data_IF_023936298839
#
_entry.id   IF_023936298839
#
_cell.length_a   1.000
_cell.length_b   1.000
_cell.length_c   1.000
_cell.angle_alpha   90.00
_cell.angle_beta   90.00
_cell.angle_gamma   90.00
#
_symmetry.space_group_name_H-M   'P 1'
#
loop_
_entity.id
_entity.type
_entity.pdbx_description
1 polymer ?
#
# COMPACT_ATOMS: atom_id res chain seq x y z
N UNK A 1 88.31 -20.35 -42.20
CA UNK A 1 87.80 -21.24 -41.54
C UNK A 1 86.16 -21.15 -41.06
N UNK A 2 85.58 -22.20 -41.01
CA UNK A 2 84.32 -22.32 -40.20
C UNK A 2 83.23 -23.24 -41.07
N UNK A 3 82.24 -24.12 -40.29
CA UNK A 3 81.90 -25.05 -41.03
C UNK A 3 80.35 -24.83 -41.29
N UNK A 4 79.76 -25.76 -41.89
CA UNK A 4 77.98 -25.87 -41.96
C UNK A 4 77.56 -26.18 -40.67
N UNK A 5 76.08 -26.03 -40.72
CA UNK A 5 74.96 -27.09 -40.14
C UNK A 5 73.86 -26.75 -40.61
N UNK A 6 73.21 -27.72 -40.92
CA UNK A 6 71.93 -27.71 -40.82
C UNK A 6 70.68 -27.44 -39.97
N UNK A 7 69.44 -27.13 -40.40
CA UNK A 7 68.07 -27.15 -39.03
C UNK A 7 66.51 -27.28 -39.58
N UNK A 8 66.00 -28.18 -39.50
CA UNK A 8 64.92 -28.86 -39.49
C UNK A 8 63.92 -27.79 -39.85
N UNK A 9 62.47 -28.06 -40.49
CA UNK A 9 61.41 -27.91 -40.62
C UNK A 9 60.47 -27.74 -38.56
N UNK A 10 59.70 -26.49 -38.54
CA UNK A 10 57.97 -27.90 -38.65
C UNK A 10 57.59 -26.62 -38.80
N UNK A 11 56.43 -27.09 -39.76
CA UNK A 11 54.42 -26.60 -39.57
C UNK A 11 54.16 -27.01 -38.60
N UNK A 12 53.59 -25.50 -37.86
CA UNK A 12 52.47 -26.17 -36.77
C UNK A 12 51.40 -25.39 -37.41
N UNK A 13 50.16 -26.96 -37.23
CA UNK A 13 48.91 -26.82 -37.50
C UNK A 13 47.95 -26.33 -37.17
N UNK A 14 47.27 -25.84 -37.52
CA UNK A 14 45.93 -24.91 -37.51
C UNK A 14 44.82 -25.92 -36.24
N UNK A 15 44.85 -26.34 -35.08
CA UNK A 15 43.63 -26.62 -34.48
C UNK A 15 42.80 -25.68 -34.39
N UNK A 16 41.87 -26.00 -35.16
CA UNK A 16 40.33 -25.44 -35.04
C UNK A 16 40.08 -26.30 -33.55
N UNK A 17 39.58 -24.88 -33.02
CA UNK A 17 39.14 -25.20 -31.81
C UNK A 17 37.79 -25.60 -32.14
N UNK A 18 36.83 -26.41 -32.52
CA UNK A 18 35.22 -26.95 -32.31
C UNK A 18 35.11 -27.30 -31.24
N UNK A 19 34.24 -26.14 -30.88
CA UNK A 19 33.69 -25.93 -29.33
C UNK A 19 32.43 -26.83 -30.26
N UNK A 20 32.24 -28.23 -28.86
CA UNK A 20 30.89 -28.63 -29.45
C UNK A 20 29.89 -28.22 -29.13
N UNK A 21 28.77 -28.14 -29.98
CA UNK A 21 27.56 -26.83 -29.56
C UNK A 21 27.12 -28.33 -29.68
N UNK A 22 26.72 -28.88 -28.13
CA UNK A 22 25.90 -29.89 -27.44
C UNK A 22 24.48 -29.26 -27.75
N UNK A 23 23.73 -30.45 -27.73
CA UNK A 23 22.42 -29.84 -27.71
C UNK A 23 22.04 -29.44 -26.28
N UNK A 24 22.35 -27.94 -26.09
CA UNK A 24 21.79 -27.17 -24.72
C UNK A 24 20.85 -26.80 -25.03
N UNK A 25 19.59 -27.41 -23.66
CA UNK A 25 18.60 -27.06 -23.42
C UNK A 25 18.77 -25.72 -22.83
N UNK A 26 17.70 -24.76 -23.35
CA UNK A 26 17.92 -23.40 -23.26
C UNK A 26 17.71 -23.38 -21.85
N UNK A 27 18.82 -22.58 -21.01
CA UNK A 27 19.23 -21.83 -19.62
C UNK A 27 17.35 -21.75 -19.21
N UNK A 28 17.20 -22.10 -17.69
CA UNK A 28 16.04 -21.33 -17.28
C UNK A 28 15.98 -19.86 -17.03
N UNK A 29 14.44 -19.57 -17.07
CA UNK A 29 14.37 -17.98 -16.66
C UNK A 29 15.11 -18.21 -15.18
N UNK A 30 15.58 -16.46 -15.21
CA UNK A 30 15.80 -16.09 -13.56
C UNK A 30 14.70 -15.96 -13.00
N UNK A 31 15.00 -16.57 -11.36
CA UNK A 31 14.02 -16.56 -10.96
C UNK A 31 14.07 -15.47 -9.84
N UNK A 32 13.21 -14.66 -9.64
CA UNK A 32 12.78 -13.45 -8.60
C UNK A 32 12.91 -13.70 -7.56
N UNK A 33 13.61 -12.76 -6.58
CA UNK A 33 13.53 -13.12 -4.70
C UNK A 33 13.23 -11.62 -4.25
N UNK A 34 13.00 -11.78 -2.86
CA UNK A 34 12.77 -11.17 -1.53
C UNK A 34 11.95 -9.65 -2.59
N UNK A 35 11.78 -8.72 -2.35
CA UNK A 35 11.38 -7.46 -2.98
C UNK A 35 11.17 -7.25 -4.38
N UNK A 36 11.74 -7.87 -5.19
CA UNK A 36 11.85 -7.92 -6.42
C UNK A 36 10.17 -9.03 -7.30
N UNK A 37 10.87 -10.15 -6.43
CA UNK A 37 9.53 -11.45 -6.21
C UNK A 37 8.14 -11.23 -5.53
N UNK A 38 8.41 -10.20 -5.13
CA UNK A 38 6.71 -8.90 -4.02
C UNK A 38 6.19 -8.07 -5.26
N UNK A 39 7.18 -7.57 -5.50
CA UNK A 39 6.90 -6.19 -6.82
C UNK A 39 5.74 -7.18 -7.96
N UNK A 40 6.86 -7.94 -8.37
CA UNK A 40 6.09 -8.68 -9.49
C UNK A 40 5.06 -9.24 -9.38
N UNK A 41 4.58 -9.94 -7.83
CA UNK A 41 3.37 -10.28 -7.59
C UNK A 41 1.94 -9.57 -7.01
N UNK A 42 2.83 -8.25 -7.12
CA UNK A 42 2.12 -7.35 -6.86
C UNK A 42 1.43 -6.55 -8.38
N UNK A 43 2.52 -6.89 -9.33
CA UNK A 43 2.08 -6.21 -10.50
C UNK A 43 1.03 -6.72 -11.13
N UNK A 44 1.47 -8.35 -10.65
CA UNK A 44 0.37 -9.42 -11.47
C UNK A 44 -1.17 -9.27 -10.51
N UNK A 45 -1.51 -8.69 -9.47
CA UNK A 45 -2.18 -8.21 -8.89
C UNK A 45 -3.31 -7.23 -9.23
N UNK A 46 -2.20 -6.22 -9.32
CA UNK A 46 -2.96 -4.90 -10.17
C UNK A 46 -3.29 -4.88 -11.50
N UNK A 47 -2.59 -5.94 -12.49
CA UNK A 47 -3.05 -6.57 -13.61
C UNK A 47 -4.65 -7.07 -13.70
N UNK A 48 -4.98 -8.23 -12.61
CA UNK A 48 -5.74 -8.78 -12.75
C UNK A 48 -7.31 -8.06 -12.18
N UNK A 49 -6.47 -7.20 -11.07
CA UNK A 49 -7.85 -6.20 -11.06
C UNK A 49 -7.77 -5.35 -11.97
N UNK A 50 -7.30 -4.69 -12.76
CA UNK A 50 -7.78 -3.68 -14.09
C UNK A 50 -8.63 -4.62 -15.10
N UNK A 51 -7.95 -5.86 -15.66
CA UNK A 51 -8.81 -6.96 -16.57
C UNK A 51 -10.06 -7.40 -15.40
N UNK A 52 -9.99 -6.76 -14.27
CA UNK A 52 -11.62 -7.61 -13.27
C UNK A 52 -12.24 -6.35 -13.97
N UNK A 53 -11.94 -5.24 -13.20
CA UNK A 53 -13.13 -3.90 -13.58
C UNK A 53 -13.35 -4.09 -14.70
N UNK A 54 -12.04 -3.87 -15.72
CA UNK A 54 -12.78 -3.93 -16.99
C UNK A 54 -14.17 -4.86 -17.86
N UNK A 55 -13.82 -6.24 -17.60
CA UNK A 55 -14.90 -7.15 -17.59
C UNK A 55 -16.18 -6.48 -17.04
N UNK A 56 -16.10 -5.79 -15.85
CA UNK A 56 -17.22 -5.40 -15.26
C UNK A 56 -17.97 -4.33 -15.64
N UNK A 57 -17.11 -3.20 -16.60
CA UNK A 57 -16.94 -2.51 -17.52
C UNK A 57 -18.37 -3.07 -18.88
N UNK A 58 -17.55 -4.02 -19.39
CA UNK A 58 -18.18 -4.69 -20.30
C UNK A 58 -19.71 -5.38 -20.09
N UNK A 59 -20.04 -5.94 -19.17
CA UNK A 59 -21.22 -6.31 -18.93
C UNK A 59 -22.13 -5.39 -18.83
N UNK A 60 -21.64 -4.28 -19.08
CA UNK A 60 -22.75 -3.04 -19.62
C UNK A 60 -24.05 -2.19 -18.67
N UNK A 61 -23.71 -2.51 -16.87
CA UNK A 61 -24.31 -2.16 -16.17
C UNK A 61 -24.23 -0.59 -15.91
N UNK A 62 -25.23 -0.05 -16.04
CA UNK A 62 -25.75 1.34 -15.79
C UNK A 62 -25.78 1.67 -14.06
N UNK A 63 -24.88 2.68 -13.75
CA UNK A 63 -25.00 2.44 -12.05
C UNK A 63 -23.59 3.40 -11.92
N UNK A 64 -23.59 3.39 -10.35
CA UNK A 64 -22.67 3.62 -9.29
C UNK A 64 -21.07 2.95 -9.98
N UNK A 65 -21.58 1.48 -10.23
CA UNK A 65 -20.82 0.56 -9.58
C UNK A 65 -19.75 0.53 -11.59
N UNK A 66 -20.15 1.02 -12.41
CA UNK A 66 -19.74 0.68 -13.60
C UNK A 66 -18.52 1.97 -13.20
N UNK A 67 -18.90 3.22 -12.77
CA UNK A 67 -18.03 4.43 -12.86
C UNK A 67 -17.01 3.92 -12.07
N UNK A 68 -17.38 3.33 -10.39
CA UNK A 68 -15.94 3.14 -9.78
C UNK A 68 -15.52 1.90 -10.58
N UNK A 69 -15.83 0.95 -11.62
CA UNK A 69 -14.93 0.10 -11.63
C UNK A 69 -14.19 0.79 -13.09
N UNK A 70 -14.35 1.90 -14.09
CA UNK A 70 -14.01 2.99 -14.31
C UNK A 70 -12.53 3.34 -13.32
N UNK A 71 -12.85 4.23 -12.47
CA UNK A 71 -11.96 4.06 -11.40
C UNK A 71 -10.98 3.60 -11.44
N UNK A 72 -11.02 2.30 -11.10
CA UNK A 72 -10.28 1.21 -10.64
C UNK A 72 -9.60 0.53 -11.45
N UNK A 73 -9.96 0.64 -12.98
CA UNK A 73 -9.43 0.33 -13.90
C UNK A 73 -8.32 1.07 -14.23
N UNK A 74 -8.28 2.18 -14.03
CA UNK A 74 -7.65 3.74 -14.09
C UNK A 74 -6.64 3.61 -12.86
N UNK A 75 -6.56 3.36 -12.29
CA UNK A 75 -6.08 3.55 -10.42
C UNK A 75 -4.95 2.26 -11.06
N UNK A 76 -6.03 1.20 -11.63
CA UNK A 76 -4.60 0.02 -11.42
C UNK A 76 -4.09 -0.35 -12.47
N UNK A 77 -4.03 0.71 -13.93
CA UNK A 77 -2.87 1.03 -14.57
C UNK A 77 -2.14 1.77 -14.16
N UNK A 78 -2.23 3.02 -13.42
CA UNK A 78 -1.26 3.76 -12.91
C UNK A 78 -0.56 3.22 -11.72
N UNK A 79 -1.16 2.22 -10.80
CA UNK A 79 -0.37 1.41 -9.91
C UNK A 79 0.63 -0.08 -10.29
N UNK A 80 -0.23 -0.23 -12.02
CA UNK A 80 0.94 -1.12 -12.73
C UNK A 80 2.19 -0.44 -13.02
N UNK A 81 2.09 0.49 -13.60
CA UNK A 81 3.23 1.38 -13.93
C UNK A 81 4.29 1.14 -13.04
N UNK A 82 3.53 2.20 -11.75
CA UNK A 82 4.23 2.40 -10.38
C UNK A 82 5.19 1.21 -10.03
N UNK A 83 4.71 0.17 -10.01
CA UNK A 83 4.92 -1.29 -10.05
C UNK A 83 6.42 -1.85 -10.52
N UNK A 84 6.07 -1.28 -11.97
CA UNK A 84 7.33 -1.15 -13.29
C UNK A 84 7.02 -2.13 -14.14
N UNK A 85 5.48 -2.10 -14.10
CA UNK A 85 4.66 -3.67 -15.16
C UNK A 85 4.99 -5.14 -14.21
N UNK A 86 4.21 -5.87 -15.68
CA UNK A 86 4.16 -7.43 -15.29
C UNK A 86 5.73 -7.74 -16.06
N UNK A 87 6.82 -8.75 -15.17
CA UNK A 87 7.72 -9.03 -16.04
C UNK A 87 7.35 -9.65 -17.32
N UNK A 88 8.23 -9.33 -18.43
CA UNK A 88 8.04 -10.14 -19.53
C UNK A 88 9.59 -10.62 -19.95
N UNK A 89 10.13 -12.00 -19.87
CA UNK A 89 11.18 -12.37 -20.42
C UNK A 89 11.53 -11.69 -21.96
N UNK A 90 10.49 -11.90 -22.49
CA UNK A 90 10.87 -11.69 -23.92
C UNK A 90 9.34 -10.91 -24.68
N UNK A 91 9.90 -9.67 -24.77
CA UNK A 91 8.85 -9.12 -24.75
C UNK A 91 8.50 -8.57 -26.76
N UNK A 92 9.55 -8.77 -27.23
CA UNK A 92 8.89 -9.44 -28.63
C UNK A 92 8.52 -10.64 -28.96
N UNK A 93 8.41 -11.66 -28.49
CA UNK A 93 8.15 -13.05 -28.42
C UNK A 93 9.20 -13.15 -28.14
N UNK A 94 9.19 -14.91 -27.44
CA UNK A 94 9.79 -16.10 -26.92
C UNK A 94 10.42 -16.59 -28.59
N UNK A 95 11.81 -16.87 -28.47
CA UNK A 95 12.34 -18.03 -29.55
C UNK A 95 11.43 -19.03 -29.43
N UNK A 96 11.13 -19.90 -30.55
CA UNK A 96 10.76 -21.69 -30.22
C UNK A 96 11.96 -22.02 -29.59
N UNK A 97 11.08 -23.15 -28.64
CA UNK A 97 11.97 -23.81 -27.80
C UNK A 97 12.16 -23.42 -26.22
N UNK A 98 12.59 -21.91 -26.27
CA UNK A 98 12.87 -20.89 -24.75
C UNK A 98 11.44 -21.55 -24.11
N UNK A 99 12.17 -21.02 -22.56
CA UNK A 99 11.37 -20.90 -21.61
C UNK A 99 10.78 -19.55 -21.69
N UNK A 100 9.12 -19.56 -21.46
CA UNK A 100 8.52 -18.24 -20.89
C UNK A 100 7.52 -18.09 -19.63
N UNK A 101 7.74 -16.81 -19.56
CA UNK A 101 7.07 -16.52 -18.09
C UNK A 101 5.78 -17.23 -18.02
N UNK A 102 5.03 -17.26 -16.64
CA UNK A 102 3.56 -18.06 -16.93
C UNK A 102 2.54 -16.58 -17.18
N UNK A 103 1.81 -17.13 -18.06
CA UNK A 103 0.95 -16.05 -18.87
C UNK A 103 0.31 -15.44 -17.22
N UNK A 104 -0.09 -13.48 -17.48
CA UNK A 104 -0.87 -12.57 -16.39
C UNK A 104 -1.89 -13.55 -16.32
N UNK A 105 -2.87 -13.67 -14.98
CA UNK A 105 -4.13 -14.29 -15.02
C UNK A 105 -4.75 -12.55 -15.58
N UNK A 106 -6.16 -13.21 -16.57
CA UNK A 106 -6.88 -12.43 -16.82
C UNK A 106 -8.13 -12.64 -16.06
N UNK A 107 -8.91 -11.54 -15.16
CA UNK A 107 -10.40 -11.81 -15.33
C UNK A 107 -11.20 -12.66 -16.81
N UNK A 108 -12.18 -13.36 -16.41
CA UNK A 108 -13.17 -14.08 -17.58
C UNK A 108 -13.89 -13.04 -17.88
N UNK A 109 -14.52 -13.09 -18.97
CA UNK A 109 -15.50 -11.57 -20.05
C UNK A 109 -16.61 -11.61 -19.31
N UNK A 110 -17.13 -12.56 -18.01
CA UNK A 110 -18.27 -12.97 -17.68
C UNK A 110 -18.12 -12.27 -16.08
N UNK A 111 -16.83 -11.71 -15.74
CA UNK A 111 -16.55 -11.52 -14.52
C UNK A 111 -17.82 -9.93 -14.02
N UNK A 112 -17.52 -9.99 -12.49
CA UNK A 112 -18.78 -9.47 -11.71
C UNK A 112 -18.51 -8.50 -10.88
N UNK A 113 -19.02 -7.70 -9.91
CA UNK A 113 -18.70 -6.79 -9.04
C UNK A 113 -18.41 -7.72 -7.61
N UNK A 114 -19.25 -9.03 -7.60
CA UNK A 114 -18.18 -9.25 -6.35
C UNK A 114 -16.90 -10.09 -6.72
N UNK A 115 -16.61 -10.09 -7.95
CA UNK A 115 -15.12 -10.67 -8.15
C UNK A 115 -14.23 -9.68 -8.28
N UNK A 116 -14.55 -8.69 -8.65
CA UNK A 116 -14.02 -7.27 -8.25
C UNK A 116 -13.33 -7.16 -7.12
N UNK A 117 -14.68 -7.14 -5.96
CA UNK A 117 -14.46 -6.79 -4.65
C UNK A 117 -13.61 -8.16 -4.12
N UNK A 118 -13.95 -9.28 -4.48
CA UNK A 118 -12.68 -10.22 -3.94
C UNK A 118 -11.40 -10.35 -4.15
N UNK A 119 -11.08 -9.71 -6.23
CA UNK A 119 -9.90 -9.17 -6.46
C UNK A 119 -8.95 -8.09 -5.67
N UNK A 120 -9.96 -7.28 -4.89
CA UNK A 120 -9.61 -5.93 -4.26
C UNK A 120 -9.45 -7.01 -3.34
N UNK A 121 -9.72 -7.27 -2.24
CA UNK A 121 -9.30 -7.98 -1.29
C UNK A 121 -8.31 -8.83 -1.01
N UNK A 122 -7.91 -9.96 -2.03
CA UNK A 122 -7.05 -10.23 -2.39
C UNK A 122 -5.44 -9.72 -2.51
N UNK A 123 -5.78 -8.79 -3.38
CA UNK A 123 -5.20 -7.31 -3.29
C UNK A 123 -4.66 -6.67 -2.36
N UNK A 124 -4.97 -6.26 -1.41
CA UNK A 124 -4.95 -5.90 0.01
C UNK A 124 -4.14 -6.65 0.36
N UNK A 125 -5.04 -7.82 1.28
CA UNK A 125 -3.85 -8.59 1.37
C UNK A 125 -2.81 -9.73 0.93
N UNK A 126 -2.67 -9.49 -0.36
CA UNK A 126 -1.42 -9.98 -1.16
C UNK A 126 -0.19 -8.53 -0.11
N UNK A 127 -0.41 -6.85 -0.79
CA UNK A 127 -0.05 -6.17 -0.10
C UNK A 127 0.71 -6.06 1.19
N UNK A 128 -0.12 -6.38 2.18
CA UNK A 128 -0.18 -6.49 3.45
C UNK A 128 0.54 -7.68 3.68
N UNK A 129 0.74 -8.86 3.13
CA UNK A 129 2.08 -9.59 3.04
C UNK A 129 3.05 -9.64 2.81
N UNK A 130 3.15 -8.62 1.10
CA UNK A 130 4.94 -8.48 0.75
C UNK A 130 5.07 -7.38 1.75
N UNK A 131 4.35 -6.29 2.35
CA UNK A 131 4.56 -5.39 3.46
C UNK A 131 5.63 -6.03 4.57
N UNK A 132 5.02 -7.00 5.11
CA UNK A 132 5.44 -7.90 6.25
C UNK A 132 7.42 -8.07 6.13
N UNK A 133 7.56 -8.27 4.72
CA UNK A 133 8.75 -8.79 4.38
C UNK A 133 9.62 -7.26 3.40
N UNK A 134 9.14 -6.33 3.43
CA UNK A 134 10.07 -5.63 2.64
C UNK A 134 11.05 -4.96 3.11
N UNK A 135 12.15 -5.12 2.65
CA UNK A 135 13.25 -4.31 3.24
C UNK A 135 13.49 -3.34 2.18
N UNK A 136 13.13 -2.41 1.20
CA UNK A 136 13.39 -1.91 0.68
C UNK A 136 12.60 -0.55 0.91
N UNK A 137 12.73 0.54 1.72
CA UNK A 137 11.55 1.10 2.23
C UNK A 137 10.74 1.88 1.12
N UNK A 138 11.04 2.12 0.17
CA UNK A 138 10.42 2.51 -0.99
C UNK A 138 9.62 1.52 -1.81
N UNK A 139 9.98 0.35 -1.62
CA UNK A 139 9.01 -0.81 -1.72
C UNK A 139 7.97 -1.14 -0.94
N UNK A 140 8.69 -0.64 0.57
CA UNK A 140 7.70 -0.53 1.50
C UNK A 140 6.51 0.51 1.86
N UNK A 141 7.15 1.97 0.92
CA UNK A 141 6.21 2.48 0.77
C UNK A 141 5.02 2.72 -0.01
N UNK A 142 5.24 2.27 -1.52
CA UNK A 142 4.41 1.23 -2.67
C UNK A 142 3.44 0.83 -1.87
N UNK A 143 4.34 -0.16 -1.19
CA UNK A 143 3.14 -1.76 -0.65
C UNK A 143 2.06 -1.30 0.27
N UNK A 144 2.63 -0.29 1.36
CA UNK A 144 1.29 -0.10 2.29
C UNK A 144 -0.03 1.14 1.22
N UNK A 145 0.60 1.77 0.24
CA UNK A 145 -0.20 2.72 -0.61
C UNK A 145 -0.94 1.77 -1.29
N UNK A 146 -0.63 0.70 -2.14
CA UNK A 146 -1.47 -0.57 -2.22
C UNK A 146 -2.28 -1.10 -1.60
N UNK A 147 -2.21 -1.06 -0.14
CA UNK A 147 -2.63 -2.28 0.63
C UNK A 147 -4.01 -1.32 1.01
N UNK A 148 -3.62 0.19 1.51
CA UNK A 148 -4.81 1.74 1.75
C UNK A 148 -5.96 1.70 0.48
N UNK A 149 -4.95 1.65 -0.91
CA UNK A 149 -5.81 2.45 -2.25
C UNK A 149 -7.01 0.94 -1.96
N UNK A 150 -6.04 -0.23 -2.48
CA UNK A 150 -7.36 -1.40 -2.41
C UNK A 150 -8.09 -1.93 -1.41
N UNK A 151 -8.16 -1.48 -0.29
CA UNK A 151 -8.78 -1.61 0.80
C UNK A 151 -9.91 -1.04 0.59
N UNK A 152 -9.49 0.64 0.34
CA UNK A 152 -10.73 2.31 0.36
C UNK A 152 -11.35 1.54 -0.68
N UNK A 153 -11.06 0.90 -2.08
CA UNK A 153 -11.49 0.51 -3.21
C UNK A 153 -13.41 -0.74 -2.77
N UNK A 154 -12.65 -1.52 -2.33
CA UNK A 154 -13.21 -2.80 -1.52
C UNK A 154 -14.34 -1.97 -0.75
N UNK A 155 -14.09 -1.57 0.02
CA UNK A 155 -14.82 -0.82 0.86
C UNK A 155 -15.97 -0.08 -0.23
N UNK A 156 -15.99 0.59 -0.74
CA UNK A 156 -16.45 1.74 -1.74
C UNK A 156 -17.77 0.79 -2.51
N UNK A 157 -17.08 -0.47 -2.68
CA UNK A 157 -17.86 -1.06 -3.79
C UNK A 157 -18.64 -2.05 -2.69
N UNK A 158 -18.58 -2.42 -1.63
CA UNK A 158 -18.89 -3.21 -1.23
C UNK A 158 -18.62 -3.01 0.89
N UNK A 159 -19.50 -1.85 1.45
CA UNK A 159 -19.72 -1.21 2.68
C UNK A 159 -19.49 -2.61 3.51
N UNK A 160 -18.71 -2.33 4.41
CA UNK A 160 -18.40 -3.60 5.78
C UNK A 160 -17.39 -5.07 5.44
N UNK A 161 -16.82 -4.27 3.72
CA UNK A 161 -16.07 -5.97 3.71
C UNK A 161 -14.74 -5.66 4.15
N UNK A 162 -14.63 -4.42 4.30
CA UNK A 162 -12.91 -4.55 5.20
C UNK A 162 -13.21 -4.66 6.70
N UNK A 163 -12.53 -5.56 6.96
CA UNK A 163 -12.15 -5.84 8.41
C UNK A 163 -10.38 -4.92 8.98
N UNK A 164 -10.38 -4.16 8.83
CA UNK A 164 -9.61 -3.18 9.43
C UNK A 164 -9.66 -3.36 11.08
N UNK A 165 -8.63 -2.79 11.72
CA UNK A 165 -8.34 -2.85 13.19
C UNK A 165 -7.81 -1.12 13.28
N UNK A 166 -8.32 -0.47 13.79
CA UNK A 166 -8.12 1.31 14.18
C UNK A 166 -6.76 0.55 14.99
N UNK A 167 -5.76 1.38 15.24
CA UNK A 167 -4.99 1.21 16.52
C UNK A 167 -6.18 1.73 18.00
N UNK A 168 -5.47 0.88 19.11
CA UNK A 168 -5.95 1.14 19.63
C UNK A 168 -5.12 0.30 21.08
N UNK A 169 -5.56 0.56 22.25
CA UNK A 169 -4.51 0.44 23.43
C UNK A 169 -3.98 -1.10 23.63
N UNK A 170 -4.42 -2.06 23.46
CA UNK A 170 -3.75 -3.26 23.54
C UNK A 170 -2.84 -3.38 22.06
N UNK A 171 -3.01 -2.45 20.82
CA UNK A 171 -2.09 -2.49 20.16
C UNK A 171 -1.23 -1.60 20.23
N UNK A 172 -1.02 -0.97 20.82
CA UNK A 172 0.08 0.29 21.61
C UNK A 172 0.58 -0.30 22.34
N UNK A 173 1.68 -1.20 22.12
CA UNK A 173 2.51 -1.74 23.21
C UNK A 173 3.91 -0.88 23.08
N UNK A 174 4.66 0.01 22.09
CA UNK A 174 5.75 0.77 21.59
C UNK A 174 4.66 2.12 21.70
N UNK A 175 6.09 3.53 22.42
CA UNK A 175 5.50 4.12 22.42
C UNK A 175 5.44 4.97 21.01
N UNK A 176 4.24 6.09 20.66
CA UNK A 176 4.25 6.38 19.33
C UNK A 176 5.20 7.96 19.08
N UNK A 177 5.53 7.78 17.86
CA UNK A 177 6.01 9.00 17.82
C UNK A 177 5.40 10.38 17.87
N UNK A 178 6.45 11.42 18.49
CA UNK A 178 5.84 12.39 19.22
C UNK A 178 4.55 13.34 18.07
N UNK A 179 5.21 13.17 16.49
CA UNK A 179 3.51 14.04 15.70
C UNK A 179 2.73 13.22 15.57
N UNK A 180 2.84 11.88 15.99
CA UNK A 180 1.71 10.74 15.93
C UNK A 180 1.14 10.68 17.13
N UNK A 181 1.52 11.16 18.08
CA UNK A 181 1.18 11.34 19.59
C UNK A 181 0.38 12.68 20.15
N UNK A 182 0.51 13.70 19.23
CA UNK A 182 -0.36 14.73 19.19
C UNK A 182 -1.20 14.81 18.35
N UNK A 183 -0.99 14.25 16.89
CA UNK A 183 -2.31 13.85 16.40
C UNK A 183 -3.60 12.95 17.08
N UNK A 184 -3.00 12.35 17.76
CA UNK A 184 -3.97 11.43 18.76
C UNK A 184 -4.53 12.34 19.69
N UNK A 185 -3.88 12.98 20.42
CA UNK A 185 -4.57 13.76 21.68
C UNK A 185 -5.47 15.31 20.97
N UNK A 186 -4.71 15.60 19.89
CA UNK A 186 -5.71 16.78 19.25
C UNK A 186 -7.13 15.81 18.50
N UNK A 187 -6.95 14.78 18.02
CA UNK A 187 -8.68 14.11 17.77
C UNK A 187 -9.14 13.79 19.28
N UNK A 188 -8.51 13.51 19.64
CA UNK A 188 -9.18 13.43 21.43
C UNK A 188 -10.26 14.79 21.75
N UNK A 189 -9.30 15.97 22.11
CA UNK A 189 -9.94 16.90 22.21
C UNK A 189 -11.13 17.81 21.16
N UNK A 190 -10.79 17.26 19.74
CA UNK A 190 -12.00 17.48 18.93
C UNK A 190 -12.99 17.16 18.52
N UNK A 191 -12.91 15.58 18.90
CA UNK A 191 -14.40 14.84 19.22
C UNK A 191 -14.74 15.34 20.82
N UNK A 192 -14.02 15.66 21.61
CA UNK A 192 -15.24 16.12 23.11
C UNK A 192 -15.74 17.48 22.33
N UNK A 193 -15.09 18.23 21.78
CA UNK A 193 -15.45 19.55 21.12
C UNK A 193 -16.03 20.05 20.71
N UNK A 194 -16.29 18.60 19.37
CA UNK A 194 -17.85 18.55 18.73
C UNK A 194 -18.60 18.01 18.99
N UNK A 195 -18.84 16.96 19.42
CA UNK A 195 -19.28 16.25 20.79
C UNK A 195 -20.77 17.18 21.50
N UNK A 196 -19.86 18.48 22.39
CA UNK A 196 -20.44 19.20 22.99
C UNK A 196 -21.27 20.49 22.05
N UNK A 197 -20.55 21.00 20.77
CA UNK A 197 -21.21 21.61 19.75
C UNK A 197 -22.29 20.87 19.30
N UNK A 198 -22.24 19.60 19.19
CA UNK A 198 -23.30 19.01 18.26
C UNK A 198 -24.26 18.26 19.11
N UNK A 199 -24.88 18.64 19.71
CA UNK A 199 -25.63 18.82 20.98
C UNK A 199 -27.60 18.35 20.10
N UNK A 200 -27.86 18.72 18.91
CA UNK A 200 -28.92 18.56 17.98
C UNK A 200 -28.35 17.62 17.08
N UNK A 201 -27.34 17.23 17.03
CA UNK A 201 -26.88 15.66 15.85
C UNK A 201 -26.55 14.94 16.59
N UNK A 202 -27.22 13.87 17.05
CA UNK A 202 -27.26 13.06 18.18
C UNK A 202 -26.22 11.51 17.25
N UNK A 203 -26.56 11.73 15.69
CA UNK A 203 -24.97 10.73 15.06
C UNK A 203 -24.09 11.55 14.59
N UNK A 204 -23.67 12.71 14.50
CA UNK A 204 -22.38 13.29 14.73
C UNK A 204 -21.98 13.32 16.24
N UNK A 205 -22.61 13.66 17.11
CA UNK A 205 -22.33 13.83 18.33
C UNK A 205 -21.39 12.12 19.03
N UNK A 206 -22.23 11.16 18.74
CA UNK A 206 -22.12 9.76 19.20
C UNK A 206 -20.58 9.60 18.61
N UNK A 207 -20.18 9.34 16.98
CA UNK A 207 -19.51 9.22 16.67
C UNK A 207 -18.14 10.24 17.02
N UNK A 208 -18.33 11.22 17.47
CA UNK A 208 -17.39 12.01 17.85
C UNK A 208 -16.91 11.57 19.42
N UNK A 209 -18.06 11.16 20.31
CA UNK A 209 -17.25 10.74 21.24
C UNK A 209 -16.75 9.36 20.94
N UNK A 210 -17.11 8.73 20.68
CA UNK A 210 -16.45 7.29 19.75
C UNK A 210 -15.17 7.79 19.57
N UNK A 211 -14.80 8.55 18.46
CA UNK A 211 -13.53 9.04 18.30
C UNK A 211 -12.54 9.38 19.37
N UNK A 212 -13.05 10.18 20.09
CA UNK A 212 -12.53 10.47 21.25
C UNK A 212 -11.86 10.05 22.39
N UNK A 213 -12.80 8.68 22.58
CA UNK A 213 -12.64 7.66 23.30
C UNK A 213 -11.55 6.53 22.92
N UNK A 214 -11.49 6.40 21.81
CA UNK A 214 -10.60 5.49 20.76
C UNK A 214 -8.98 5.94 20.54
N UNK A 215 -9.22 7.46 20.75
CA UNK A 215 -7.87 8.50 20.97
C UNK A 215 -7.39 8.26 22.32
N UNK A 216 -8.36 8.78 23.32
CA UNK A 216 -8.00 8.77 24.82
C UNK A 216 -7.43 7.54 25.28
N UNK A 217 -7.48 6.19 24.69
CA UNK A 217 -7.04 4.92 24.74
C UNK A 217 -5.73 4.95 24.19
N UNK A 218 -5.55 5.15 22.89
CA UNK A 218 -4.04 5.02 22.37
C UNK A 218 -3.09 6.01 23.06
N UNK A 219 -3.85 7.47 23.06
CA UNK A 219 -2.69 8.50 24.37
C UNK A 219 -2.09 7.43 25.10
N UNK A 220 -3.22 7.39 26.09
CA UNK A 220 -2.94 6.64 27.25
C UNK A 220 -1.90 5.20 27.11
N UNK A 221 -2.32 4.63 26.37
CA UNK A 221 -1.57 3.24 26.31
C UNK A 221 -0.10 3.95 25.69
N UNK A 222 0.33 4.75 24.99
CA UNK A 222 1.75 4.85 24.18
C UNK A 222 2.50 5.84 25.45
N UNK A 223 1.81 6.98 26.38
CA UNK A 223 2.29 6.92 27.40
C UNK A 223 2.27 5.96 28.31
N UNK A 224 2.09 5.01 28.44
CA UNK A 224 1.80 3.99 29.56
C UNK A 224 3.04 3.27 28.77
N UNK A 225 3.11 2.50 27.95
CA UNK A 225 4.37 2.30 27.05
C UNK A 225 5.64 2.90 27.31
N UNK A 226 5.94 3.86 28.17
CA UNK A 226 7.08 4.42 28.66
C UNK A 226 8.38 4.70 27.67
N UNK A 227 7.50 5.94 26.61
CA UNK A 227 8.42 5.82 25.90
C UNK A 227 8.99 7.82 25.82
N UNK A 228 10.33 7.71 24.89
CA UNK A 228 11.17 9.23 24.79
C UNK A 228 9.59 10.02 25.45
N UNK A 229 8.72 10.40 25.29
CA UNK A 229 8.12 11.16 25.98
C UNK A 229 7.72 11.32 27.33
N UNK A 230 7.89 10.32 28.38
CA UNK A 230 8.14 9.70 29.54
C UNK A 230 9.48 10.16 30.37
N UNK A 231 10.20 9.85 29.40
CA UNK A 231 11.74 10.59 29.85
C UNK A 231 12.26 11.76 29.81
N UNK A 232 11.82 12.73 28.33
CA UNK A 232 11.81 13.68 27.81
C UNK A 232 11.25 15.29 29.01
N UNK A 233 12.03 15.88 28.89
CA UNK A 233 11.55 17.24 29.84
C UNK A 233 10.49 18.14 29.10
N UNK A 234 9.66 17.80 27.47
CA UNK A 234 9.08 18.30 27.52
C UNK A 234 7.75 16.78 26.46
N UNK A 235 6.56 17.30 26.94
CA UNK A 235 5.13 17.43 26.34
C UNK A 235 5.25 17.21 25.13
N UNK A 236 5.14 16.63 24.24
CA UNK A 236 4.76 16.84 22.92
C UNK A 236 3.08 17.39 22.81
N UNK A 237 2.23 17.23 23.42
CA UNK A 237 1.07 17.49 23.78
C UNK A 237 0.75 18.81 23.99
N UNK A 238 -0.73 19.37 22.98
CA UNK A 238 -0.16 21.26 23.32
C UNK A 238 -1.24 21.64 24.11
N UNK A 239 -0.70 22.72 24.93
CA UNK A 239 -2.13 22.84 25.65
C UNK A 239 -3.62 23.55 25.48
N UNK A 240 -3.31 24.01 24.05
CA UNK A 240 -4.41 24.11 23.51
C UNK A 240 -4.30 23.80 22.15
N UNK A 241 -5.07 23.45 21.08
CA UNK A 241 -5.43 23.28 19.75
C UNK A 241 -6.24 24.32 18.84
N UNK A 242 -5.40 24.59 18.39
CA UNK A 242 -6.07 25.04 16.52
C UNK A 242 -6.78 24.20 15.82
N UNK A 243 -8.02 24.49 14.45
CA UNK A 243 -8.43 24.06 13.86
C UNK A 243 -7.11 23.62 12.72
N UNK A 244 -7.06 22.59 12.05
CA UNK A 244 -6.08 22.47 11.18
C UNK A 244 -6.10 23.16 9.86
N UNK A 245 -5.07 23.90 8.84
CA UNK A 245 -5.27 24.49 8.02
C UNK A 245 -6.34 24.07 7.08
N UNK A 246 -7.23 25.08 6.35
CA UNK A 246 -8.19 24.57 5.28
C UNK A 246 -9.29 24.03 5.78
N UNK A 247 -9.66 23.85 7.28
CA UNK A 247 -10.80 23.42 8.13
C UNK A 247 -11.56 24.28 8.37
N UNK A 248 -13.31 24.30 9.16
CA UNK A 248 -13.64 25.08 9.49
C UNK A 248 -13.49 25.49 10.99
N UNK A 249 -13.61 26.87 11.30
CA UNK A 249 -13.24 27.18 12.73
C UNK A 249 -14.23 26.51 13.57
N UNK A 250 -13.66 25.85 14.56
CA UNK A 250 -14.25 25.08 15.91
C UNK A 250 -15.89 25.73 15.78
N UNK A 251 -16.10 27.04 15.69
CA UNK A 251 -17.36 27.45 15.50
C UNK A 251 -18.40 27.20 14.47
N UNK A 252 -17.73 26.15 13.41
CA UNK A 252 -18.70 26.00 12.57
C UNK A 252 -18.45 24.64 12.59
N UNK A 253 -19.62 23.36 12.67
CA UNK A 253 -19.42 21.83 13.21
C UNK A 253 -19.48 21.03 12.13
N UNK A 254 -19.11 21.29 10.92
CA UNK A 254 -18.94 20.65 9.75
C UNK A 254 -18.31 19.22 9.77
N UNK A 255 -17.80 18.91 11.05
CA UNK A 255 -16.89 17.42 10.97
C UNK A 255 -15.52 17.42 9.91
N UNK A 256 -15.22 18.27 9.39
CA UNK A 256 -14.22 18.45 8.60
C UNK A 256 -13.16 18.95 9.29
N UNK A 257 -12.86 19.22 10.20
CA UNK A 257 -11.85 19.08 11.13
C UNK A 257 -11.31 17.89 11.98
N UNK A 258 -12.53 17.26 12.28
CA UNK A 258 -12.47 15.59 12.13
C UNK A 258 -11.80 14.44 11.29
N UNK A 259 -12.05 14.76 10.02
CA UNK A 259 -11.93 14.31 8.60
C UNK A 259 -10.12 14.78 8.45
N UNK A 260 -9.84 15.74 8.33
CA UNK A 260 -8.74 16.47 8.23
C UNK A 260 -7.63 15.69 9.15
N UNK A 261 -8.18 15.43 10.28
CA UNK A 261 -7.09 15.22 11.22
C UNK A 261 -6.76 13.57 10.97
N UNK A 262 -8.26 13.01 10.52
CA UNK A 262 -8.12 11.63 10.58
C UNK A 262 -6.99 10.86 9.00
N UNK A 263 -7.41 11.71 8.37
CA UNK A 263 -6.41 12.43 6.94
C UNK A 263 -4.80 12.45 7.24
N UNK A 264 -4.47 13.06 8.70
CA UNK A 264 -3.06 13.04 9.01
C UNK A 264 -3.02 12.02 9.52
N UNK A 265 -3.11 11.30 10.40
CA UNK A 265 -3.32 10.29 10.67
C UNK A 265 -2.92 9.24 10.17
N UNK A 266 -3.67 8.90 9.07
CA UNK A 266 -3.59 8.23 8.17
C UNK A 266 -1.75 8.19 7.88
N UNK A 267 -1.80 9.68 7.34
CA UNK A 267 -0.19 9.45 6.90
C UNK A 267 0.99 9.18 7.84
N UNK A 268 1.06 9.99 9.47
CA UNK A 268 1.75 9.04 9.60
C UNK A 268 2.01 7.64 10.34
N UNK A 269 0.63 7.31 10.53
CA UNK A 269 0.45 5.44 10.41
C UNK A 269 1.25 5.39 9.29
N UNK A 270 0.88 5.47 8.14
CA UNK A 270 1.46 4.48 7.22
C UNK A 270 3.16 5.00 6.81
N UNK A 271 3.87 6.08 7.73
CA UNK A 271 5.13 6.61 8.06
C UNK A 271 5.74 5.39 9.11
N UNK A 272 4.49 5.08 10.03
CA UNK A 272 4.99 3.84 10.74
C UNK A 272 5.32 2.76 10.17
N UNK A 273 4.16 3.03 9.50
CA UNK A 273 4.34 1.42 8.72
C UNK A 273 5.54 1.24 7.70
N UNK A 274 5.86 2.13 7.09
CA UNK A 274 7.11 2.18 6.13
C UNK A 274 8.51 2.08 6.80
N UNK A 275 8.66 2.91 7.92
CA UNK A 275 9.80 3.10 8.57
C UNK A 275 9.86 1.60 9.95
N UNK A 276 8.44 1.36 10.29
CA UNK A 276 9.04 -0.02 11.30
C UNK A 276 9.11 -1.31 10.75
N UNK A 277 9.02 -2.24 11.50
CA UNK A 277 9.10 -3.73 11.10
C UNK A 277 8.07 -4.61 12.09
N UNK A 278 8.07 -5.85 11.77
CA UNK A 278 7.71 -6.90 12.26
C UNK A 278 5.74 -6.76 13.07
N UNK A 279 5.58 -6.98 13.75
CA UNK A 279 3.83 -6.64 14.36
C UNK A 279 3.47 -5.32 14.11
N UNK A 280 4.53 -4.30 14.34
CA UNK A 280 4.22 -2.75 14.51
C UNK A 280 3.90 -2.05 13.33
N UNK A 281 4.92 -3.19 12.34
CA UNK A 281 4.53 -2.33 10.95
C UNK A 281 2.88 -2.80 10.34
N UNK A 282 1.93 -3.76 10.47
CA UNK A 282 1.56 -4.22 10.21
C UNK A 282 -0.10 -3.52 11.39
N UNK A 283 0.41 -3.34 12.19
CA UNK A 283 -0.85 -2.77 13.31
C UNK A 283 -1.34 -1.55 12.19
N UNK A 284 0.58 -0.60 11.84
CA UNK A 284 0.41 0.45 11.44
C UNK A 284 0.06 0.63 10.39
N UNK A 285 -0.12 -0.35 9.44
CA UNK A 285 -0.48 -0.16 8.11
C UNK A 285 -2.09 -0.65 8.33
N UNK A 286 -2.66 -1.52 9.31
CA UNK A 286 -4.09 -1.74 9.09
C UNK A 286 -4.53 -0.29 10.11
N UNK A 287 -3.94 0.13 11.14
CA UNK A 287 -4.40 1.49 11.53
C UNK A 287 -4.60 2.93 10.62
N UNK A 288 -3.88 2.76 9.25
CA UNK A 288 -3.77 3.81 8.51
C UNK A 288 -5.15 3.48 7.64
N UNK A 289 -5.50 2.28 7.42
CA UNK A 289 -6.74 2.05 6.52
C UNK A 289 -8.02 2.27 7.22
N UNK A 290 -8.36 1.89 8.70
CA UNK A 290 -9.22 2.60 9.39
C UNK A 290 -8.78 4.09 9.60
N UNK A 291 -8.23 4.63 10.03
CA UNK A 291 -7.91 6.06 9.99
C UNK A 291 -8.70 6.98 8.19
N UNK A 292 -7.75 6.02 7.41
CA UNK A 292 -8.77 6.36 5.93
C UNK A 292 -10.02 6.70 5.70
N UNK A 293 -10.95 5.43 6.53
CA UNK A 293 -12.25 5.49 5.85
C UNK A 293 -13.21 6.44 7.22
N UNK A 294 -11.99 6.58 8.35
CA UNK A 294 -12.76 7.03 9.08
C UNK A 294 -12.52 8.93 8.71
N UNK A 295 -11.27 9.23 7.68
CA UNK A 295 -11.66 10.64 7.25
C UNK A 295 -12.63 10.67 5.96
N UNK A 296 -13.06 9.51 5.50
CA UNK A 296 -13.84 9.59 4.17
C UNK A 296 -15.52 9.79 4.88
N UNK A 297 -15.63 8.88 6.21
CA UNK A 297 -16.94 9.47 6.99
C UNK A 297 -17.04 10.52 7.58
N UNK A 298 -15.99 11.49 7.70
CA UNK A 298 -16.51 12.68 7.91
C UNK A 298 -15.99 13.74 6.76
N UNK A 299 -16.45 12.89 5.21
CA UNK A 299 -16.51 13.74 4.22
C UNK A 299 -14.83 14.16 3.40
N UNK A 300 -14.13 13.68 4.00
CA UNK A 300 -12.65 14.22 3.21
C UNK A 300 -11.88 13.04 2.81
N UNK A 301 -11.52 13.65 1.21
CA UNK A 301 -11.03 12.88 0.64
C UNK A 301 -9.54 12.04 0.64
N UNK A 302 -9.29 11.21 0.65
CA UNK A 302 -7.70 10.56 0.93
C UNK A 302 -6.82 10.04 -0.26
N UNK A 303 -7.02 10.16 -1.13
CA UNK A 303 -6.61 9.43 -2.26
C UNK A 303 -5.34 10.37 -3.05
N UNK A 304 -5.19 11.55 -2.50
CA UNK A 304 -3.88 12.51 -2.83
C UNK A 304 -3.09 12.25 -2.07
N UNK A 305 -3.04 11.36 -0.63
CA UNK A 305 -2.31 11.18 0.80
C UNK A 305 -1.30 9.94 -0.46
N UNK A 306 -1.69 9.62 -1.34
CA UNK A 306 -1.17 7.56 -1.62
C UNK A 306 0.03 7.99 -2.80
N UNK A 307 1.48 7.73 -2.26
CA UNK A 307 2.20 7.77 -4.03
C UNK A 307 1.47 6.29 -4.68
N UNK A 308 1.39 6.79 -5.83
CA UNK A 308 1.27 5.48 -7.17
C UNK A 308 -0.51 5.45 -7.37
N UNK A 309 -1.44 6.50 -6.71
CA UNK A 309 -2.86 6.02 -7.19
C UNK A 309 -2.90 7.68 -7.69
N UNK A 310 -2.09 8.50 -8.05
CA UNK A 310 -2.30 9.64 -8.95
C UNK A 310 -2.95 9.34 -9.97
N UNK A 311 -3.94 9.58 -11.05
CA UNK A 311 -4.85 9.32 -12.08
C UNK A 311 -6.22 10.32 -12.05
#
# INVERSE_FOLDING_TARGET
MGAAVLGTAAMAGAAACEVPVGSSDPDPLPTMTGDEASREALARRAALIGSTARAVIAQGGRGSTSAQAEVIAQEADTQLAALGGVWEPWPTGAPTGYPTATPVETAAGTATSEDLVAALGDGAASARSALESAQAEELARLVVSLHIAWSLREEALSPGSVATSARSASTTTSPLPDTTLALYDQLRYTGELLAAQSASDSTARRRAVEDAAAATAVVNASIAAKGPATAQPSDPRQPAYGAPAGADSADSPSGQWMGALWRSIMVEEMSIAVSGSGEQRLVSADASVAAALRAISWGVETAEALPGTAG
#
